data_IF_802102406323
#
_entry.id   IF_802102406323
#
_cell.length_a   1.000
_cell.length_b   1.000
_cell.length_c   1.000
_cell.angle_alpha   90.00
_cell.angle_beta   90.00
_cell.angle_gamma   90.00
#
_symmetry.space_group_name_H-M   'P 1'
#
loop_
_entity.id
_entity.type
_entity.pdbx_description
1 polymer ?
#
# COMPACT_ATOMS: atom_id res chain seq x y z
N UNK A 1 -11.24 4.72 3.43
CA UNK A 1 -11.44 4.72 2.15
C UNK A 1 -10.13 3.44 1.53
N UNK A 2 -10.69 2.48 0.29
CA UNK A 2 -9.87 1.99 -0.30
C UNK A 2 -9.98 2.07 -1.68
N UNK A 3 -8.73 1.72 -2.40
CA UNK A 3 -8.70 1.47 -3.92
C UNK A 3 -8.68 0.16 -4.54
N UNK A 4 -9.67 -0.47 -5.33
CA UNK A 4 -9.58 -1.79 -5.49
C UNK A 4 -8.68 -1.97 -6.83
N UNK A 5 -7.64 -3.07 -6.69
CA UNK A 5 -6.83 -3.20 -7.30
C UNK A 5 -6.70 -4.84 -7.88
N UNK A 6 -6.30 -4.63 -9.08
CA UNK A 6 -6.55 -6.55 -9.37
C UNK A 6 -5.08 -6.78 -10.27
N UNK A 7 -4.54 -7.64 -9.15
CA UNK A 7 -3.41 -8.36 -9.29
C UNK A 7 -3.20 -8.77 -10.78
N UNK A 8 -1.42 -8.52 -11.62
CA UNK A 8 -1.27 -9.22 -12.55
C UNK A 8 0.16 -10.47 -12.47
N UNK A 9 0.13 -10.99 -13.21
CA UNK A 9 0.81 -12.47 -13.08
C UNK A 9 2.30 -12.40 -12.48
N UNK A 10 2.68 -12.24 -11.43
CA UNK A 10 3.98 -12.16 -11.42
C UNK A 10 4.19 -11.12 -10.60
N UNK A 11 2.89 -10.30 -10.26
CA UNK A 11 3.15 -8.78 -8.98
C UNK A 11 3.20 -9.34 -7.47
N UNK A 12 4.13 -8.54 -7.27
CA UNK A 12 4.45 -8.66 -5.56
C UNK A 12 3.91 -7.71 -4.23
N UNK A 13 3.78 -7.58 -3.46
CA UNK A 13 3.42 -6.62 -1.74
C UNK A 13 4.35 -5.77 -2.41
N UNK A 14 5.38 -5.65 -2.29
CA UNK A 14 6.51 -4.41 -2.08
C UNK A 14 6.14 -3.34 -3.66
N UNK A 15 5.94 -4.24 -4.60
CA UNK A 15 5.41 -3.64 -5.93
C UNK A 15 4.03 -2.63 -6.03
N UNK A 16 3.24 -3.48 -4.95
CA UNK A 16 1.82 -2.29 -4.86
C UNK A 16 2.18 -1.41 -3.83
N UNK A 17 3.13 -1.79 -2.86
CA UNK A 17 3.26 -0.91 -2.09
C UNK A 17 3.89 0.54 -2.33
N UNK A 18 5.02 0.40 -3.45
CA UNK A 18 5.65 1.48 -4.01
C UNK A 18 4.52 2.13 -5.07
N UNK A 19 3.90 1.19 -6.03
CA UNK A 19 3.06 2.17 -6.71
C UNK A 19 1.86 2.93 -5.76
N UNK A 20 1.08 2.49 -4.73
CA UNK A 20 0.20 2.97 -4.43
C UNK A 20 0.79 4.01 -3.16
N UNK A 21 1.77 3.52 -2.30
CA UNK A 21 2.36 4.76 -0.88
C UNK A 21 3.71 5.33 -1.63
N UNK A 22 4.31 5.10 -2.13
CA UNK A 22 5.76 5.25 -2.88
C UNK A 22 6.74 4.80 -1.70
N UNK A 23 6.38 3.67 -1.09
CA UNK A 23 7.68 2.88 -0.35
C UNK A 23 6.76 1.07 -0.05
N UNK A 24 7.68 0.92 -0.60
CA UNK A 24 8.09 -0.49 -0.62
C UNK A 24 8.18 -1.04 0.57
N UNK A 25 8.15 -1.00 1.75
CA UNK A 25 8.22 -1.24 2.96
C UNK A 25 6.53 -1.02 3.46
N UNK A 26 5.91 -0.65 2.91
CA UNK A 26 4.66 0.01 3.45
C UNK A 26 3.62 -1.05 3.16
N UNK A 27 3.85 -2.41 2.53
CA UNK A 27 2.50 -3.41 2.32
C UNK A 27 2.07 -3.86 3.10
N UNK A 28 2.55 -4.03 4.63
CA UNK A 28 1.76 -4.44 5.63
C UNK A 28 0.41 -4.21 5.74
N UNK A 29 0.11 -2.61 5.77
CA UNK A 29 -1.80 -2.08 5.50
C UNK A 29 -2.12 -2.92 4.43
N UNK A 30 -1.73 -3.27 3.19
CA UNK A 30 -2.38 -3.98 2.10
C UNK A 30 -2.59 -5.56 2.40
N UNK A 31 -1.70 -5.67 3.21
CA UNK A 31 -1.73 -7.45 3.46
C UNK A 31 -3.03 -7.26 4.51
N UNK A 32 -2.66 -6.47 5.92
CA UNK A 32 -4.12 -6.57 6.82
C UNK A 32 -5.45 -6.10 6.55
N UNK A 33 -5.34 -5.43 5.27
CA UNK A 33 -6.79 -5.03 4.27
C UNK A 33 -6.86 -6.29 3.75
N UNK A 34 -6.75 -7.22 3.32
CA UNK A 34 -6.81 -8.43 2.51
C UNK A 34 -6.15 -9.72 3.51
N UNK A 35 -6.95 -10.23 4.72
CA UNK A 35 -6.50 -11.24 5.43
C UNK A 35 -6.54 -12.61 4.81
N UNK A 36 -7.15 -12.16 3.35
CA UNK A 36 -7.95 -13.99 2.74
C UNK A 36 -7.25 -14.34 1.95
N UNK A 37 -6.30 -13.26 1.49
CA UNK A 37 -5.08 -12.77 0.33
C UNK A 37 -3.46 -13.24 1.33
N UNK A 38 -3.44 -14.81 1.26
CA UNK A 38 -2.01 -15.44 1.72
C UNK A 38 -0.64 -14.47 1.10
N UNK A 39 -0.21 -14.53 2.02
CA UNK A 39 0.86 -13.51 2.37
C UNK A 39 2.45 -14.27 1.45
N UNK A 40 2.27 -14.58 -0.15
CA UNK A 40 3.72 -15.38 -1.07
C UNK A 40 4.08 -14.47 -1.53
N UNK A 41 5.00 -14.63 -2.16
CA UNK A 41 6.39 -13.87 -2.75
C UNK A 41 5.70 -13.20 -3.68
N UNK A 42 5.08 -14.21 -4.32
CA UNK A 42 4.61 -13.96 -5.49
C UNK A 42 3.10 -13.84 -5.38
N UNK A 43 1.93 -13.26 -6.33
CA UNK A 43 1.05 -13.05 -6.28
C UNK A 43 0.10 -13.61 -7.54
N UNK A 44 -0.95 -14.62 -7.39
CA UNK A 44 -1.31 -14.97 -8.39
C UNK A 44 -2.20 -13.69 -8.67
N UNK A 45 -1.95 -13.63 -10.78
CA UNK A 45 -3.22 -12.94 -11.58
C UNK A 45 -4.70 -12.81 -11.14
N UNK A 46 -5.15 -12.00 -11.28
CA UNK A 46 -6.94 -11.79 -11.44
C UNK A 46 -7.41 -11.66 -9.37
N UNK A 47 -6.24 -11.81 -8.84
CA UNK A 47 -7.06 -11.27 -7.24
C UNK A 47 -7.56 -9.92 -7.36
N UNK A 48 -8.61 -9.92 -6.58
CA UNK A 48 -9.30 -8.48 -6.10
C UNK A 48 -8.61 -8.38 -4.66
N UNK A 49 -7.57 -7.07 -4.52
CA UNK A 49 -6.67 -6.21 -3.34
C UNK A 49 -7.81 -5.38 -2.93
N UNK A 50 -8.09 -5.00 -1.93
CA UNK A 50 -8.23 -3.72 -1.56
C UNK A 50 -6.93 -2.95 -0.77
N UNK A 51 -6.60 -2.32 -1.62
CA UNK A 51 -5.86 -1.00 -1.47
C UNK A 51 -6.04 0.39 0.08
N UNK A 52 -5.66 0.15 0.99
CA UNK A 52 -6.27 1.13 1.86
C UNK A 52 -5.53 2.36 1.80
N UNK A 53 -6.37 3.93 1.86
CA UNK A 53 -5.55 5.09 1.32
C UNK A 53 -4.99 4.82 2.57
N UNK A 54 -4.00 4.95 3.13
CA UNK A 54 -3.12 6.23 3.98
C UNK A 54 -3.22 7.57 3.81
N UNK A 55 -3.70 7.73 4.80
CA UNK A 55 -2.86 9.43 5.02
C UNK A 55 -1.76 9.50 5.25
N UNK A 56 -1.08 10.62 4.20
CA UNK A 56 0.09 11.26 3.99
C UNK A 56 0.52 11.43 5.66
N UNK A 57 1.27 10.39 6.44
CA UNK A 57 1.95 11.17 7.81
C UNK A 57 3.08 12.92 7.33
N UNK A 58 1.72 13.66 7.39
CA UNK A 58 2.43 14.87 7.36
C UNK A 58 3.63 14.94 8.51
N UNK A 59 4.98 15.07 7.93
CA UNK A 59 5.92 15.23 8.49
C UNK A 59 5.79 16.23 8.96
N UNK A 60 5.58 16.53 10.64
CA UNK A 60 5.65 17.87 11.28
C UNK A 60 6.73 18.98 11.40
N UNK A 61 7.79 18.27 10.45
CA UNK A 61 9.08 18.69 9.87
C UNK A 61 8.83 20.03 8.32
N UNK A 62 7.47 19.78 7.80
CA UNK A 62 7.61 21.21 7.01
C UNK A 62 6.90 22.05 7.02
N UNK A 63 6.25 22.24 8.45
CA UNK A 63 5.89 23.50 8.77
C UNK A 63 6.73 24.79 9.40
N UNK A 64 6.72 25.54 8.54
CA UNK A 64 7.50 26.52 8.66
C UNK A 64 7.15 27.66 9.86
N UNK A 65 8.59 28.30 10.55
CA UNK A 65 8.45 28.04 11.94
C UNK A 65 7.52 29.47 12.24
N UNK A 66 6.64 30.19 11.10
CA UNK A 66 5.98 31.13 11.35
C UNK A 66 4.35 30.61 12.07
N UNK A 67 4.06 29.28 11.18
CA UNK A 67 2.74 28.56 11.86
C UNK A 67 3.05 27.61 12.85
N UNK A 68 3.79 27.92 14.21
CA UNK A 68 4.20 27.56 15.43
C UNK A 68 3.42 28.16 16.01
#
# INVERSE_FOLDING_TARGET
MFITHVTTEGERWDQLAWRYYGDAHRYLPIVQANPHVPITAILPSGLTLAIPILEPVTSAQDLPPWMR
#
